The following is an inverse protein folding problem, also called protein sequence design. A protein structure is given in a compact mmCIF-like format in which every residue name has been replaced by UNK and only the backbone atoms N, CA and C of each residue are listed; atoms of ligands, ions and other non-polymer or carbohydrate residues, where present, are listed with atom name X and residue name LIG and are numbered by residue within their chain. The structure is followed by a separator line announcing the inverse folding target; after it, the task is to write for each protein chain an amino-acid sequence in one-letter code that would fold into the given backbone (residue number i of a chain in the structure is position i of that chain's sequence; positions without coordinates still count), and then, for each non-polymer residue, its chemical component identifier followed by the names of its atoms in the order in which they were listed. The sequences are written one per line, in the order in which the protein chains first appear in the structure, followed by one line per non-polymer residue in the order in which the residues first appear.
data_IF_236592618638
#
_entry.id   IF_236592618638
#
_cell.length_a   1.000
_cell.length_b   1.000
_cell.length_c   1.000
_cell.angle_alpha   90.00
_cell.angle_beta   90.00
_cell.angle_gamma   90.00
#
_symmetry.space_group_name_H-M   'P 1'
#
loop_
_entity.id
_entity.type
_entity.pdbx_description
1 polymer ?
#
# COMPACT_ATOMS: atom_id res chain seq x y z
N UNK A 1 3.40 -16.69 11.80
CA UNK A 1 4.46 -15.85 11.29
C UNK A 1 3.80 -14.63 12.20
N UNK A 2 4.88 -14.44 13.12
CA UNK A 2 4.61 -12.63 13.79
C UNK A 2 5.06 -11.79 12.91
N UNK A 3 4.16 -11.09 12.40
CA UNK A 3 4.52 -10.00 11.51
C UNK A 3 4.85 -8.57 12.57
N UNK A 4 6.10 -8.58 12.44
CA UNK A 4 5.69 -7.15 13.68
C UNK A 4 5.27 -5.95 13.08
N UNK A 5 4.09 -5.36 14.38
CA UNK A 5 3.19 -4.63 13.87
C UNK A 5 3.70 -3.62 13.61
N UNK A 6 5.28 -3.07 13.69
CA UNK A 6 6.04 -1.85 13.19
C UNK A 6 6.27 -1.84 12.05
N UNK A 7 6.43 -2.87 11.48
CA UNK A 7 7.15 -2.93 10.15
C UNK A 7 5.60 -2.99 8.94
N UNK A 8 4.46 -3.65 9.76
CA UNK A 8 3.19 -3.69 9.12
C UNK A 8 2.89 -2.39 9.35
N UNK A 9 3.02 -1.65 9.98
CA UNK A 9 2.60 0.40 9.77
C UNK A 9 3.23 0.72 9.24
N UNK A 10 4.39 0.39 8.96
CA UNK A 10 5.42 1.33 8.52
C UNK A 10 5.11 1.15 6.76
N UNK A 11 4.87 -0.03 6.35
CA UNK A 11 4.22 -0.41 5.28
C UNK A 11 2.98 0.47 4.54
N UNK A 12 2.21 -0.14 5.78
CA UNK A 12 0.61 0.61 5.45
C UNK A 12 0.95 1.92 5.22
N UNK A 13 1.49 3.17 6.08
CA UNK A 13 1.76 4.24 6.03
C UNK A 13 2.23 4.80 4.81
N UNK A 14 3.52 3.80 4.35
CA UNK A 14 3.83 3.95 3.16
C UNK A 14 3.05 3.66 1.56
N UNK A 15 2.09 3.04 1.93
CA UNK A 15 1.33 2.99 1.01
C UNK A 15 0.64 3.84 0.73
N UNK A 16 0.41 4.78 1.90
CA UNK A 16 -1.09 5.72 1.94
C UNK A 16 -0.67 6.64 1.27
N UNK A 17 0.95 7.06 1.86
CA UNK A 17 1.96 8.46 1.22
C UNK A 17 1.82 8.12 -0.15
N UNK A 18 1.85 6.79 -0.92
CA UNK A 18 1.81 7.05 -2.51
C UNK A 18 0.68 7.07 -2.89
N UNK A 19 0.17 6.58 -2.36
CA UNK A 19 -1.77 6.59 -3.19
C UNK A 19 -2.07 8.19 -2.99
N UNK A 20 -1.61 8.54 -2.09
CA UNK A 20 -1.92 10.18 -1.59
C UNK A 20 -1.52 10.82 -2.62
N UNK A 21 -0.32 10.72 -3.03
CA UNK A 21 0.01 11.47 -3.96
C UNK A 21 0.31 11.04 -5.37
N UNK A 22 -0.21 9.51 -5.89
CA UNK A 22 0.01 9.16 -7.14
C UNK A 22 -1.13 9.14 -7.29
N UNK A 23 -2.34 9.28 -6.76
CA UNK A 23 -4.05 8.90 -6.78
C UNK A 23 -4.41 7.34 -7.41
N UNK A 24 -3.44 7.01 -8.44
CA UNK A 24 -3.30 5.81 -8.41
C UNK A 24 -1.83 4.82 -8.77
N UNK A 25 -1.82 3.91 -8.56
CA UNK A 25 -0.61 3.05 -9.06
C UNK A 25 -0.69 1.64 -9.78
N UNK A 26 -0.33 1.13 -10.75
CA UNK A 26 0.29 -0.24 -10.77
C UNK A 26 0.63 -1.29 -9.90
N UNK A 27 0.06 -2.31 -9.62
CA UNK A 27 0.68 -2.97 -8.66
C UNK A 27 2.08 -3.55 -8.70
N UNK A 28 2.33 -3.47 -9.91
CA UNK A 28 4.20 -3.85 -10.04
C UNK A 28 5.43 -2.90 -9.70
N UNK A 29 4.30 -1.92 -9.56
CA UNK A 29 5.35 -0.31 -9.31
C UNK A 29 5.02 -0.07 -7.79
N UNK A 30 4.07 -0.44 -7.10
CA UNK A 30 3.94 0.23 -6.25
C UNK A 30 5.23 -0.54 -5.07
N UNK A 31 5.75 -1.72 -5.07
CA UNK A 31 7.10 -1.86 -4.32
C UNK A 31 8.27 -0.62 -4.20
N UNK A 32 8.76 -0.78 -5.56
CA UNK A 32 9.51 0.42 -5.73
C UNK A 32 8.88 1.56 -4.98
N UNK A 33 7.80 2.43 -5.24
CA UNK A 33 7.04 3.17 -4.76
C UNK A 33 7.26 3.62 -3.07
N UNK A 34 6.77 2.16 -2.32
CA UNK A 34 6.49 1.93 -1.09
C UNK A 34 8.23 2.11 -0.63
N UNK A 35 9.53 1.19 -1.25
CA UNK A 35 10.86 1.56 -0.56
C UNK A 35 11.47 3.24 -0.82
N UNK A 36 11.34 3.80 -1.95
CA UNK A 36 11.10 5.28 -2.29
C UNK A 36 10.94 6.59 -1.00
N UNK A 37 9.66 5.75 0.06
CA UNK A 37 9.08 6.23 0.92
C UNK A 37 9.39 6.18 2.17
N UNK A 38 10.25 4.79 2.24
CA UNK A 38 10.87 4.18 3.79
C UNK A 38 12.05 5.14 3.89
N UNK A 39 11.91 6.85 5.08
CA UNK A 39 12.89 7.00 5.09
C UNK A 39 14.15 6.25 5.48
N UNK A 40 13.64 5.49 6.14
CA UNK A 40 14.63 4.61 7.34
C UNK A 40 14.69 2.77 6.51
N UNK A 41 15.99 2.27 6.66
CA UNK A 41 16.52 0.97 6.10
C UNK A 41 15.07 0.13 6.20
N UNK A 42 14.26 -0.65 5.70
CA UNK A 42 13.33 -1.35 6.08
C UNK A 42 14.16 -3.23 6.21
N UNK A 43 13.75 -3.55 7.74
CA UNK A 43 14.68 -5.02 7.65
C UNK A 43 13.39 -6.14 7.18
N UNK A 44 13.61 -6.45 6.10
CA UNK A 44 12.56 -7.36 5.03
C UNK A 44 12.77 -7.47 3.90
N UNK A 45 11.79 -8.28 3.17
CA UNK A 45 11.60 -8.09 2.02
C UNK A 45 9.66 -6.89 1.57
N UNK A 46 10.24 -6.13 1.12
CA UNK A 46 8.86 -5.15 1.66
C UNK A 46 8.42 -5.42 0.45
N UNK A 47 7.90 -6.40 -0.81
CA UNK A 47 7.29 -6.90 -1.76
C UNK A 47 6.23 -8.01 -0.68
N UNK A 48 7.04 -8.61 0.37
CA UNK A 48 6.40 -9.60 1.06
C UNK A 48 5.67 -9.64 1.88
N UNK A 49 5.85 -8.08 2.28
CA UNK A 49 4.80 -7.64 3.51
C UNK A 49 3.96 -6.32 2.52
N UNK A 50 3.86 -6.32 1.12
CA UNK A 50 3.26 -5.29 0.62
C UNK A 50 1.87 -7.02 0.53
N UNK A 51 2.21 -7.64 0.27
CA UNK A 51 1.38 -8.92 -0.60
C UNK A 51 0.86 -9.37 1.07
N UNK A 52 1.10 -9.25 1.87
CA UNK A 52 0.10 -9.44 3.24
C UNK A 52 -0.36 -8.35 3.63
N UNK A 53 -0.11 -7.21 3.84
CA UNK A 53 -0.76 -5.78 4.01
C UNK A 53 -1.90 -5.55 2.73
N UNK A 54 -1.59 -5.38 1.60
CA UNK A 54 -2.40 -4.97 0.57
C UNK A 54 -3.65 -6.20 0.68
N UNK A 55 -3.90 -7.17 0.79
CA UNK A 55 -5.47 -7.42 0.71
C UNK A 55 -6.10 -7.09 2.16
N UNK A 56 -5.70 -6.87 2.85
CA UNK A 56 -5.82 -6.31 4.33
C UNK A 56 -6.36 -5.28 4.15
N UNK A 57 -5.55 -4.20 3.63
CA UNK A 57 -6.44 -3.06 3.28
C UNK A 57 -7.57 -3.07 2.37
N UNK A 58 -7.35 -3.89 0.98
CA UNK A 58 -8.42 -4.18 -0.07
C UNK A 58 -9.79 -4.57 1.00
N UNK A 59 -9.60 -5.31 1.95
CA UNK A 59 -10.84 -5.92 2.73
C UNK A 59 -11.33 -5.23 3.63
N UNK A 60 -10.63 -4.45 4.40
CA UNK A 60 -10.93 -2.74 5.09
C UNK A 60 -11.57 -1.86 4.54
N UNK A 61 -11.43 -2.17 2.64
CA UNK A 61 -12.06 -0.80 2.28
C UNK A 61 -10.87 0.43 2.50
N UNK A 62 -10.12 0.62 2.44
CA UNK A 62 -8.88 1.43 2.33
C UNK A 62 -8.08 1.85 1.36
N UNK A 63 -7.90 0.80 0.64
CA UNK A 63 -7.47 0.83 -1.16
C UNK A 63 -8.82 -0.16 -1.63
N UNK A 64 -8.39 0.23 -2.62
CA UNK A 64 -9.18 -0.51 -4.11
C UNK A 64 -8.50 -1.12 -5.48
N UNK A 65 -9.01 -1.96 -5.90
CA UNK A 65 -8.22 -2.34 -7.05
C UNK A 65 -9.47 -1.85 -8.16
N UNK A 66 -8.72 -1.11 -8.89
CA UNK A 66 -9.10 -0.16 -10.45
C UNK A 66 -9.63 -1.68 -11.42
N UNK A 67 -10.90 -1.77 -11.57
CA UNK A 67 -11.66 -3.06 -12.24
C UNK A 67 -11.56 -2.22 -13.67
N UNK A 68 -10.86 -3.79 -14.91
CA UNK A 68 -10.71 -3.33 -15.81
C UNK A 68 -9.46 -3.25 -16.47
N UNK A 69 -8.33 -2.64 -15.26
CA UNK A 69 -7.27 -2.23 -15.65
C UNK A 69 -6.13 -3.91 -15.95
N UNK A 70 -5.47 -4.59 -16.99
CA UNK A 70 -4.53 -5.27 -17.30
C UNK A 70 -3.60 -5.56 -15.72
N UNK A 71 -3.09 -4.42 -15.36
CA UNK A 71 -1.86 -3.92 -14.51
C UNK A 71 -2.12 -3.91 -13.43
N UNK A 72 -3.38 -4.64 -12.70
CA UNK A 72 -3.77 -4.26 -10.87
C UNK A 72 -3.47 -3.10 -10.96
N UNK A 73 -4.30 -2.22 -11.12
CA UNK A 73 -4.00 -0.69 -10.37
C UNK A 73 -4.11 -0.81 -9.46
N UNK A 74 -4.46 -0.25 -8.32
CA UNK A 74 -4.77 0.34 -7.03
C UNK A 74 -4.73 1.88 -6.68
N UNK A 75 -5.69 2.27 -6.28
CA UNK A 75 -6.19 3.38 -5.48
C UNK A 75 -6.22 3.25 -4.26
N UNK A 76 -6.56 4.67 -3.50
CA UNK A 76 -6.79 4.91 -2.02
C UNK A 76 -8.50 4.70 -2.31
N UNK A 77 -9.22 4.24 -0.97
CA UNK A 77 -10.68 4.65 -1.16
C UNK A 77 -10.90 5.90 -0.70
N UNK A 78 -11.61 6.51 -1.35
CA UNK A 78 -12.18 8.04 -0.68
C UNK A 78 -12.98 7.66 0.15
N UNK A 79 -12.43 7.37 1.48
CA UNK A 79 -13.84 7.63 2.86
C UNK A 79 -13.97 8.65 3.02
N UNK A 80 -14.93 9.52 2.62
CA UNK A 80 -15.21 10.93 3.02
C UNK A 80 -14.71 11.84 3.94
N UNK A 81 -14.60 12.55 3.44
CA UNK A 81 -13.76 14.08 4.57
C UNK A 81 -14.90 14.22 5.35
N UNK A 82 -13.70 13.82 6.98
CA UNK A 82 -14.87 14.65 8.01
C UNK A 82 -13.92 15.56 8.22
N UNK A 83 -15.39 16.75 7.44
CA UNK A 83 -15.60 18.46 8.31
C UNK A 83 -14.80 18.50 9.47
#
# INVERSE_FOLDING_TARGET
MNINREKYHQIEQAILDVLSEEDEIEFKNLPAAVEKRLTTPFKGSVSLYIATVKPDMETRGIIERIAGSPSQQLRLCKTSGIE
#
